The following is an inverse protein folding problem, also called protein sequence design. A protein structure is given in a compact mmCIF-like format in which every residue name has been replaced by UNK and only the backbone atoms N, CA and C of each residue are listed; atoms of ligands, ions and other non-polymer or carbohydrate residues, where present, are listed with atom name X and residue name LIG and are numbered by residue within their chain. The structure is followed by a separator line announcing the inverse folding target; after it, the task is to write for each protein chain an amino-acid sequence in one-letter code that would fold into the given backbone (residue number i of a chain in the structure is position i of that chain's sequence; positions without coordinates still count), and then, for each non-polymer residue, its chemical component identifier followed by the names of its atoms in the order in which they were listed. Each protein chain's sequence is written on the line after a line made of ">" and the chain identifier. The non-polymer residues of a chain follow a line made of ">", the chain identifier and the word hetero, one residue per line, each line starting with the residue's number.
data_IF_566583706018
#
_entry.id   IF_566583706018
#
_cell.length_a   1.000
_cell.length_b   1.000
_cell.length_c   1.000
_cell.angle_alpha   90.00
_cell.angle_beta   90.00
_cell.angle_gamma   90.00
#
_symmetry.space_group_name_H-M   'P 1'
#
loop_
_entity.id
_entity.type
_entity.pdbx_description
1 polymer ?
#
# COMPACT_ATOMS: atom_id res chain seq x y z
N UNK A 1 -0.33 -18.43 25.25
CA UNK A 1 0.36 -17.17 25.74
C UNK A 1 -0.48 -15.86 25.06
N UNK A 2 -0.84 -15.15 25.97
CA UNK A 2 -1.41 -14.07 25.60
C UNK A 2 -0.53 -12.68 24.45
N UNK A 3 -1.08 -12.50 23.60
CA UNK A 3 -0.27 -11.41 23.25
C UNK A 3 -0.67 -10.04 23.32
N UNK A 4 0.68 -9.45 24.01
CA UNK A 4 0.60 -8.37 24.65
C UNK A 4 1.84 -7.30 23.96
N UNK A 5 1.82 -6.17 24.05
CA UNK A 5 3.10 -5.53 23.50
C UNK A 5 4.29 -6.04 24.31
N UNK A 6 3.89 -5.95 25.78
CA UNK A 6 5.13 -5.68 26.61
C UNK A 6 5.53 -7.64 26.70
N UNK A 7 5.20 -8.17 26.55
CA UNK A 7 5.72 -9.40 26.35
C UNK A 7 6.31 -9.70 25.28
N UNK A 8 6.19 -8.80 24.27
CA UNK A 8 6.69 -9.22 22.68
C UNK A 8 7.67 -8.14 22.31
N UNK A 9 7.70 -7.18 22.95
CA UNK A 9 8.75 -5.86 22.38
C UNK A 9 9.99 -5.89 22.92
N UNK A 10 10.67 -7.29 24.11
CA UNK A 10 12.39 -7.47 23.90
C UNK A 10 11.97 -8.54 23.07
N UNK A 11 11.41 -8.99 22.44
CA UNK A 11 11.70 -10.62 21.37
C UNK A 11 11.83 -9.80 20.00
N UNK A 12 12.94 -9.68 19.65
CA UNK A 12 13.02 -8.83 18.23
C UNK A 12 12.66 -9.65 16.75
N UNK A 13 13.10 -10.99 17.01
CA UNK A 13 12.69 -11.81 15.92
C UNK A 13 11.31 -12.24 15.70
N UNK A 14 10.55 -12.38 16.97
CA UNK A 14 8.99 -12.54 17.34
C UNK A 14 8.45 -11.55 16.89
N UNK A 15 8.27 -10.30 17.57
CA UNK A 15 8.42 -9.08 16.86
C UNK A 15 7.67 -8.55 15.34
N UNK A 16 8.92 -9.00 14.98
CA UNK A 16 9.16 -8.64 13.40
C UNK A 16 8.03 -9.75 12.51
N UNK A 17 8.14 -11.08 13.00
CA UNK A 17 7.86 -11.88 12.47
C UNK A 17 5.68 -11.90 12.54
N UNK A 18 5.51 -11.42 13.58
CA UNK A 18 3.70 -10.87 13.85
C UNK A 18 3.60 -9.40 13.05
N UNK A 19 4.27 -8.67 13.59
CA UNK A 19 4.01 -6.88 13.01
C UNK A 19 4.41 -6.85 11.94
N UNK A 20 5.46 -7.60 11.09
CA UNK A 20 5.83 -6.88 9.90
C UNK A 20 7.43 -5.70 10.07
N UNK A 21 7.20 -5.40 11.03
CA UNK A 21 7.90 -4.11 12.07
C UNK A 21 8.66 -4.30 12.85
N UNK A 22 10.49 -3.97 12.45
CA UNK A 22 11.24 -4.04 13.89
C UNK A 22 10.55 -3.05 15.12
N UNK A 23 11.18 -2.58 16.55
CA UNK A 23 10.73 -2.01 17.04
C UNK A 23 10.50 -0.52 17.20
N UNK A 24 11.26 -0.25 16.88
CA UNK A 24 12.00 1.74 15.95
C UNK A 24 10.19 1.73 15.05
N UNK A 25 10.45 1.08 13.85
CA UNK A 25 9.77 1.42 12.86
C UNK A 25 8.04 1.23 13.83
N UNK A 26 7.81 0.64 14.58
CA UNK A 26 6.34 0.32 15.68
C UNK A 26 6.23 1.82 16.13
N UNK A 27 7.60 1.96 17.12
CA UNK A 27 7.60 3.40 17.72
C UNK A 27 7.49 4.58 17.20
N UNK A 28 7.81 4.59 15.97
CA UNK A 28 7.33 5.88 14.77
C UNK A 28 5.58 5.85 14.64
N UNK A 29 5.27 4.72 13.94
CA UNK A 29 4.10 4.50 13.61
C UNK A 29 2.98 4.45 15.04
N UNK A 30 3.63 4.38 15.94
CA UNK A 30 2.92 4.81 17.51
C UNK A 30 2.36 5.64 17.61
N UNK A 31 2.94 6.59 17.57
CA UNK A 31 2.89 8.23 17.53
C UNK A 31 2.04 8.92 16.52
N UNK A 32 2.07 8.36 15.20
CA UNK A 32 0.92 8.58 14.71
C UNK A 32 -0.25 8.30 14.82
N UNK A 33 -0.48 6.69 14.92
CA UNK A 33 -1.41 5.15 15.63
C UNK A 33 -2.42 6.29 16.80
N UNK A 34 -1.51 6.63 17.57
CA UNK A 34 -2.46 7.06 18.98
C UNK A 34 -3.12 8.58 19.15
N UNK A 35 -2.07 9.50 17.67
CA UNK A 35 -3.03 10.79 17.47
C UNK A 35 -4.10 10.38 16.53
N UNK A 36 -4.20 9.75 15.73
CA UNK A 36 -5.15 9.07 14.38
C UNK A 36 -6.35 8.18 15.64
N UNK A 37 -6.23 7.59 16.92
CA UNK A 37 -7.18 6.57 17.75
C UNK A 37 -7.84 7.83 18.50
N UNK A 38 -7.06 9.00 19.01
CA UNK A 38 -7.80 10.07 19.66
C UNK A 38 -8.54 10.98 18.70
N UNK A 39 -8.21 11.13 17.71
CA UNK A 39 -9.11 11.91 16.80
C UNK A 39 -10.47 11.00 16.11
N UNK A 40 -10.23 9.93 15.70
CA UNK A 40 -11.03 8.82 15.90
C UNK A 40 -12.30 8.86 17.14
N UNK A 41 -11.67 8.91 18.40
CA UNK A 41 -12.71 8.34 19.12
C UNK A 41 -13.50 9.77 19.63
N UNK A 42 -12.90 11.06 19.07
CA UNK A 42 -13.87 11.74 19.20
C UNK A 42 -14.40 12.71 18.03
N UNK A 43 -14.54 12.04 16.78
CA UNK A 43 -15.23 12.13 15.77
C UNK A 43 -16.28 10.62 15.74
N UNK A 44 -16.21 9.73 16.24
CA UNK A 44 -17.28 8.25 16.65
C UNK A 44 -17.96 8.41 17.80
N UNK A 45 -17.77 9.45 18.63
CA UNK A 45 -18.45 9.06 19.45
C UNK A 45 -19.67 10.34 20.18
N UNK A 46 -20.28 9.94 21.05
CA UNK A 46 -21.19 11.04 21.20
C UNK A 46 -20.51 12.35 21.73
N UNK A 47 -20.95 13.64 21.87
CA UNK A 47 -20.45 14.70 22.50
C UNK A 47 -20.28 14.63 23.99
N UNK A 48 -19.14 15.39 24.28
CA UNK A 48 -19.03 14.85 26.00
C UNK A 48 -20.15 15.48 26.52
N UNK A 49 -20.85 16.29 26.17
CA UNK A 49 -21.89 17.25 26.93
C UNK A 49 -23.57 16.31 27.00
N UNK A 50 -23.35 14.83 26.01
CA UNK A 50 -24.44 14.07 25.85
C UNK A 50 -23.95 12.75 26.24
N UNK A 51 -22.62 12.71 27.17
CA UNK A 51 -21.74 11.48 27.66
C UNK A 51 -22.49 11.56 29.26
N UNK A 52 -23.07 10.26 29.56
CA UNK A 52 -22.94 10.58 31.00
C UNK A 52 -21.84 10.04 31.85
N UNK A 53 -20.77 9.69 30.73
CA UNK A 53 -19.40 9.13 31.70
C UNK A 53 -18.41 9.17 31.04
N UNK A 54 -17.11 9.55 31.47
CA UNK A 54 -15.88 9.54 30.73
C UNK A 54 -15.51 8.50 29.54
N UNK A 55 -14.73 8.79 28.63
CA UNK A 55 -14.04 7.54 27.77
C UNK A 55 -13.31 6.99 28.44
N UNK A 56 -13.64 5.49 28.68
CA UNK A 56 -13.09 4.58 29.41
C UNK A 56 -13.39 4.56 30.84
N UNK A 57 -14.87 4.86 31.11
CA UNK A 57 -15.23 5.57 32.65
C UNK A 57 -15.94 3.94 32.96
N UNK A 58 -15.92 3.06 31.84
CA UNK A 58 -16.84 1.80 32.42
C UNK A 58 -15.78 0.45 32.74
N UNK A 59 -16.20 -0.96 31.83
CA UNK A 59 -15.46 -2.01 32.20
C UNK A 59 -13.89 -1.53 31.19
N UNK A 60 -12.86 -2.44 31.89
CA UNK A 60 -11.45 -2.02 30.60
C UNK A 60 -11.65 -3.00 29.78
N UNK A 61 -11.60 -2.03 28.15
CA UNK A 61 -11.42 -2.49 27.04
C UNK A 61 -10.00 -3.65 27.29
N UNK A 62 -10.32 -5.19 26.54
CA UNK A 62 -9.14 -6.34 26.10
C UNK A 62 -7.82 -5.31 25.65
N UNK A 63 -8.18 -4.20 24.66
CA UNK A 63 -7.36 -3.46 24.15
C UNK A 63 -7.48 -2.07 25.10
N UNK A 64 -6.05 -2.02 26.15
CA UNK A 64 -6.55 -1.17 26.59
C UNK A 64 -5.19 0.07 26.44
N UNK A 65 -4.27 0.09 25.66
CA UNK A 65 -3.36 0.92 25.41
C UNK A 65 -3.20 0.86 23.91
N UNK A 66 -2.67 2.11 23.47
CA UNK A 66 -2.57 2.23 22.08
C UNK A 66 -1.62 1.16 21.34
N UNK A 67 -0.39 0.65 22.45
CA UNK A 67 0.48 -0.05 21.83
C UNK A 67 -0.33 -1.54 21.87
N UNK A 68 -1.35 -1.98 22.17
CA UNK A 68 -2.12 -3.45 22.05
C UNK A 68 -2.97 -3.45 20.96
N UNK A 69 -3.70 -1.77 20.68
CA UNK A 69 -4.27 -1.93 19.61
C UNK A 69 -3.51 -2.00 18.15
N UNK A 70 -2.35 -1.35 18.23
CA UNK A 70 -1.60 -1.28 17.23
C UNK A 70 -1.09 -2.74 16.66
N UNK A 71 -0.39 -2.91 17.91
CA UNK A 71 -0.17 -4.61 17.77
C UNK A 71 -1.59 -5.22 17.22
N UNK A 72 -2.25 -5.50 17.78
CA UNK A 72 -3.48 -6.75 17.38
C UNK A 72 -3.62 -6.34 15.95
N UNK A 73 -3.71 -5.04 15.44
CA UNK A 73 -4.38 -4.67 13.70
C UNK A 73 -2.59 -4.74 13.08
N UNK A 74 -1.86 -4.77 13.49
CA UNK A 74 -0.55 -5.09 12.66
C UNK A 74 -0.59 -6.67 12.46
N UNK A 75 -0.82 -8.01 13.83
CA UNK A 75 -0.65 -8.95 13.53
C UNK A 75 -1.69 -9.38 12.59
N UNK A 76 -3.40 -8.79 12.56
CA UNK A 76 -3.99 -9.53 11.73
C UNK A 76 -3.68 -9.46 10.21
N UNK A 77 -3.10 -8.19 9.92
CA UNK A 77 -2.65 -7.18 8.66
C UNK A 77 -1.61 -8.50 8.04
N UNK A 78 -0.66 -8.68 8.89
CA UNK A 78 0.58 -9.46 9.19
C UNK A 78 0.46 -11.40 9.16
N UNK A 79 -0.27 -11.55 9.53
CA UNK A 79 -0.58 -12.99 9.39
C UNK A 79 -1.51 -13.05 9.21
N UNK A 80 -2.65 -12.31 9.29
CA UNK A 80 -4.31 -13.00 8.93
C UNK A 80 -4.78 -13.98 9.29
N UNK A 81 -4.48 -14.46 10.48
CA UNK A 81 -5.32 -15.50 11.16
C UNK A 81 -6.77 -15.93 11.20
N UNK A 82 -7.57 -16.62 11.78
CA UNK A 82 -9.07 -16.78 11.86
C UNK A 82 -9.20 -15.60 13.09
N UNK A 83 -10.03 -14.88 12.83
CA UNK A 83 -10.56 -13.97 13.50
C UNK A 83 -10.97 -14.86 15.19
N UNK A 84 -11.01 -15.82 14.99
CA UNK A 84 -11.42 -16.40 16.35
C UNK A 84 -9.79 -17.00 17.34
N UNK A 85 -8.87 -17.43 16.10
CA UNK A 85 -7.82 -17.52 16.52
C UNK A 85 -7.36 -16.62 17.08
N UNK A 86 -7.13 -14.66 16.60
CA UNK A 86 -6.52 -13.88 16.88
C UNK A 86 -7.17 -13.34 18.08
N UNK A 87 -9.19 -13.60 18.25
CA UNK A 87 -9.38 -13.30 19.11
C UNK A 87 -9.08 -14.37 21.02
N UNK A 88 -8.52 -15.54 20.50
CA UNK A 88 -8.07 -15.92 21.95
C UNK A 88 -6.76 -15.64 21.88
N UNK A 89 -5.88 -15.01 21.03
CA UNK A 89 -4.27 -14.64 21.27
C UNK A 89 -4.75 -13.31 22.44
N UNK A 90 -5.66 -12.13 21.71
CA UNK A 90 -5.91 -11.42 22.74
C UNK A 90 -7.15 -11.08 23.61
N UNK A 91 -7.06 -12.41 24.14
CA UNK A 91 -8.55 -12.91 25.00
C UNK A 91 -9.44 -11.73 25.38
N UNK A 92 -10.22 -12.02 23.78
CA UNK A 92 -11.63 -11.85 23.74
C UNK A 92 -12.03 -12.60 22.88
N UNK A 93 -13.37 -12.12 22.72
CA UNK A 93 -14.73 -12.86 22.12
C UNK A 93 -14.52 -12.97 20.18
N UNK A 94 -14.54 -13.46 19.35
CA UNK A 94 -14.26 -12.98 17.79
C UNK A 94 -15.45 -11.77 17.63
N UNK A 95 -17.21 -11.91 17.80
CA UNK A 95 -17.57 -11.11 17.94
C UNK A 95 -16.50 -9.45 18.31
N UNK A 96 -15.50 -9.21 19.78
CA UNK A 96 -15.48 -8.40 19.83
C UNK A 96 -13.76 -7.76 18.57
N UNK A 97 -12.78 -8.93 18.45
CA UNK A 97 -11.91 -9.26 17.46
C UNK A 97 -12.79 -8.72 15.93
N UNK A 98 -14.09 -8.99 15.86
CA UNK A 98 -14.24 -8.36 14.56
C UNK A 98 -14.72 -6.99 14.21
N UNK A 99 -14.95 -6.00 15.64
CA UNK A 99 -15.53 -4.68 15.98
C UNK A 99 -13.59 -4.00 15.74
N UNK A 100 -13.02 -4.89 16.64
CA UNK A 100 -11.71 -4.52 16.49
C UNK A 100 -11.06 -4.18 15.55
N UNK A 101 -11.15 -5.27 14.65
CA UNK A 101 -11.01 -5.22 13.04
C UNK A 101 -11.10 -4.16 12.28
N UNK A 102 -12.21 -3.62 12.18
CA UNK A 102 -12.99 -3.07 11.67
C UNK A 102 -12.33 -1.28 12.14
N UNK A 103 -12.82 -1.27 13.15
CA UNK A 103 -12.00 0.21 14.26
C UNK A 103 -10.67 0.07 13.69
N UNK A 104 -9.97 -0.13 13.95
CA UNK A 104 -8.31 -0.44 14.01
C UNK A 104 -7.52 -0.31 12.65
N UNK A 105 -8.21 -0.67 11.70
CA UNK A 105 -8.26 -0.85 9.97
C UNK A 105 -8.49 0.61 9.57
N UNK A 106 -9.13 1.46 10.35
CA UNK A 106 -9.57 2.57 9.90
C UNK A 106 -8.80 3.62 10.74
N UNK A 107 -8.47 3.76 11.24
CA UNK A 107 -7.39 4.36 12.38
C UNK A 107 -5.91 3.70 11.90
N UNK A 108 -5.64 2.87 11.54
CA UNK A 108 -4.23 2.55 10.74
C UNK A 108 -4.17 3.24 9.61
N UNK A 109 -4.71 3.33 8.43
CA UNK A 109 -5.54 4.11 7.29
C UNK A 109 -4.88 5.57 7.58
N UNK A 110 -5.65 6.15 8.26
CA UNK A 110 -5.49 7.75 9.33
C UNK A 110 -4.09 7.36 9.98
N UNK A 111 -3.36 7.07 10.03
CA UNK A 111 -2.05 7.15 11.36
C UNK A 111 -1.35 7.41 9.75
N UNK A 112 -1.07 6.44 8.95
CA UNK A 112 -0.60 6.10 7.59
C UNK A 112 -0.58 7.52 6.77
N UNK A 113 -1.80 8.20 6.69
CA UNK A 113 -2.10 9.29 5.71
C UNK A 113 -1.40 10.59 6.53
N UNK A 114 -1.61 10.61 7.73
CA UNK A 114 -0.63 11.81 8.59
C UNK A 114 0.77 11.67 7.95
N UNK A 115 1.35 10.17 8.51
CA UNK A 115 2.72 10.15 8.11
C UNK A 115 3.18 10.29 6.50
N UNK A 116 2.35 10.58 5.47
CA UNK A 116 2.52 10.53 3.99
C UNK A 116 2.39 9.27 3.39
N UNK A 117 2.20 8.60 3.71
CA UNK A 117 2.60 6.67 3.43
C UNK A 117 1.16 6.38 2.68
N UNK A 118 0.29 6.84 3.00
CA UNK A 118 -0.87 6.39 1.68
C UNK A 118 -0.65 6.82 0.38
N UNK A 119 -0.94 5.65 -0.71
CA UNK A 119 -1.22 5.90 -2.12
C UNK A 119 -1.77 7.09 -2.10
N UNK A 120 -1.89 7.64 -3.34
CA UNK A 120 -3.10 8.80 -3.94
C UNK A 120 -4.12 7.42 -4.53
N UNK A 121 -5.60 8.11 -4.50
CA UNK A 121 -6.57 7.22 -4.59
C UNK A 121 -7.48 8.07 -5.86
N UNK A 122 -6.97 9.11 -5.91
CA UNK A 122 -7.69 10.46 -7.06
C UNK A 122 -6.84 10.40 -8.07
N UNK A 123 -7.41 9.52 -9.67
CA UNK A 123 -6.48 10.02 -10.70
C UNK A 123 -5.63 11.34 -10.99
N UNK A 124 -6.65 11.76 -10.97
CA UNK A 124 -6.60 13.39 -11.18
C UNK A 124 -5.39 14.31 -10.30
N UNK A 125 -5.34 13.53 -9.08
CA UNK A 125 -4.30 14.42 -8.73
C UNK A 125 -2.68 13.63 -8.81
N UNK A 126 -2.60 12.51 -9.27
CA UNK A 126 -1.61 11.32 -9.90
C UNK A 126 -0.56 12.60 -10.67
N UNK A 127 -0.95 13.47 -11.48
CA UNK A 127 0.02 14.12 -12.25
C UNK A 127 0.59 15.14 -10.61
N UNK A 128 -0.05 15.96 -10.21
CA UNK A 128 0.68 16.87 -9.39
C UNK A 128 1.36 16.21 -8.77
N UNK A 129 0.96 15.34 -7.79
CA UNK A 129 1.71 14.17 -6.82
C UNK A 129 2.56 13.98 -7.60
N UNK A 130 3.04 13.57 -8.94
CA UNK A 130 4.64 13.16 -9.36
C UNK A 130 5.57 14.42 -10.06
N UNK A 131 4.76 15.31 -10.12
CA UNK A 131 5.68 16.77 -10.25
C UNK A 131 6.29 17.06 -9.39
N UNK A 132 5.45 17.03 -8.00
CA UNK A 132 5.82 17.35 -6.57
C UNK A 132 7.24 16.60 -6.29
N UNK A 133 7.34 15.25 -6.78
CA UNK A 133 8.59 14.97 -6.73
C UNK A 133 9.72 15.17 -7.61
N UNK A 134 9.62 15.75 -8.84
CA UNK A 134 10.20 16.40 -9.97
C UNK A 134 11.04 17.56 -9.01
N UNK A 135 10.39 18.03 -8.65
CA UNK A 135 10.90 19.87 -8.31
C UNK A 135 11.55 19.39 -7.15
N UNK A 136 11.50 18.77 -5.73
CA UNK A 136 12.35 17.84 -4.59
C UNK A 136 13.77 17.40 -4.85
N UNK A 137 13.60 17.10 -5.96
CA UNK A 137 15.64 16.61 -6.65
C UNK A 137 16.19 17.86 -6.81
N UNK A 138 15.64 19.31 -7.21
CA UNK A 138 16.57 20.72 -7.75
C UNK A 138 16.70 21.06 -6.27
N UNK A 139 16.60 20.80 -4.95
CA UNK A 139 16.85 21.27 -3.75
C UNK A 139 18.76 21.34 -3.27
N UNK A 140 18.95 20.49 -3.45
CA UNK A 140 20.18 20.12 -2.89
C UNK A 140 21.68 19.90 -3.74
N UNK A 141 21.98 21.08 -4.33
CA UNK A 141 23.19 21.18 -4.71
C UNK A 141 23.80 22.73 -4.95
N UNK A 142 24.09 23.25 -4.17
CA UNK A 142 24.49 24.95 -4.54
C UNK A 142 25.82 24.46 -3.75
N UNK A 143 26.63 24.15 -4.94
CA UNK A 143 28.05 23.81 -4.86
C UNK A 143 28.61 24.76 -6.01
N UNK A 144 28.80 25.86 -6.13
CA UNK A 144 29.23 26.88 -7.03
C UNK A 144 30.93 26.38 -7.53
N UNK A 145 30.88 25.32 -8.49
CA UNK A 145 31.95 25.68 -9.10
C UNK A 145 31.75 25.33 -10.83
N UNK A 146 31.87 26.00 -11.59
CA UNK A 146 31.51 25.90 -13.28
C UNK A 146 32.14 25.33 -14.02
N UNK A 147 31.38 24.40 -15.04
CA UNK A 147 31.17 24.04 -15.89
C UNK A 147 30.14 23.97 -16.80
N UNK A 148 29.60 24.43 -17.68
CA UNK A 148 28.70 25.00 -18.61
C UNK A 148 28.29 23.19 -19.31
N UNK A 149 27.31 22.93 -18.68
CA UNK A 149 26.51 21.84 -19.26
C UNK A 149 25.51 21.93 -18.32
N UNK A 150 23.85 21.86 -18.51
CA UNK A 150 23.18 22.31 -18.07
C UNK A 150 22.89 20.58 -18.15
N UNK A 151 22.32 20.22 -16.43
CA UNK A 151 22.38 19.01 -16.16
C UNK A 151 21.15 18.18 -16.63
N UNK A 152 20.69 17.50 -17.88
CA UNK A 152 19.82 16.62 -18.10
C UNK A 152 19.46 16.15 -16.89
N UNK A 153 17.90 16.76 -16.97
CA UNK A 153 16.96 17.32 -15.80
C UNK A 153 16.90 15.12 -15.72
N UNK A 154 17.52 14.30 -14.90
CA UNK A 154 16.58 13.25 -14.54
C UNK A 154 15.42 13.14 -14.38
N UNK A 155 14.78 12.77 -15.20
CA UNK A 155 13.31 12.84 -15.06
C UNK A 155 12.89 11.37 -14.18
N UNK A 156 11.99 11.20 -13.50
CA UNK A 156 11.70 9.90 -12.67
C UNK A 156 11.13 8.95 -13.30
N UNK A 157 11.42 7.73 -13.22
CA UNK A 157 10.75 6.81 -14.20
C UNK A 157 9.91 6.13 -13.18
N UNK A 158 8.80 5.85 -13.55
CA UNK A 158 7.44 5.18 -13.40
C UNK A 158 7.33 3.95 -14.31
N UNK A 159 6.16 2.89 -13.46
CA UNK A 159 5.75 2.51 -13.81
C UNK A 159 4.29 1.76 -13.20
N UNK A 160 3.54 1.24 -14.24
CA UNK A 160 2.34 0.58 -13.68
C UNK A 160 2.37 -0.97 -13.76
N UNK A 161 1.19 -1.51 -13.05
CA UNK A 161 1.57 -3.22 -12.98
C UNK A 161 -0.30 -3.06 -12.30
N UNK A 162 -0.54 -4.34 -12.55
CA UNK A 162 -1.88 -4.82 -11.90
C UNK A 162 -1.22 -6.10 -10.89
N UNK A 163 -1.95 -5.70 -9.63
CA UNK A 163 -1.68 -6.69 -8.81
C UNK A 163 -3.22 -7.25 -8.48
N UNK A 164 -3.36 -9.23 -8.49
CA UNK A 164 -4.35 -9.65 -8.54
C UNK A 164 -4.53 -10.57 -7.36
N UNK A 165 -5.51 -10.31 -6.32
CA UNK A 165 -5.69 -10.87 -5.06
C UNK A 165 -6.52 -11.98 -5.33
N UNK A 166 -6.42 -12.97 -4.88
CA UNK A 166 -7.38 -14.05 -4.55
C UNK A 166 -8.56 -13.46 -3.20
N UNK A 167 -9.74 -14.13 -3.58
CA UNK A 167 -11.08 -13.89 -2.69
C UNK A 167 -11.89 -15.09 -2.50
N UNK A 168 -12.43 -15.23 -1.71
CA UNK A 168 -13.50 -16.02 -1.20
C UNK A 168 -14.36 -16.57 -2.18
N UNK A 169 -14.81 -17.92 -3.01
CA UNK A 169 -16.07 -17.54 -4.48
C UNK A 169 -17.36 -17.15 -3.54
N UNK A 170 -17.94 -16.32 -4.71
CA UNK A 170 -19.20 -16.13 -4.26
C UNK A 170 -20.26 -16.87 -4.14
N UNK A 171 -21.53 -16.46 -3.67
CA UNK A 171 -22.71 -17.96 -3.56
C UNK A 171 -23.53 -17.50 -4.64
N UNK A 172 -23.56 -15.96 -5.14
CA UNK A 172 -24.14 -15.40 -6.48
C UNK A 172 -23.33 -16.23 -7.84
N UNK A 173 -23.97 -16.17 -8.73
CA UNK A 173 -24.01 -17.05 -9.90
C UNK A 173 -22.70 -16.07 -10.91
N UNK A 174 -23.87 -14.62 -11.04
CA UNK A 174 -23.10 -13.75 -11.33
C UNK A 174 -21.75 -12.90 -11.00
N UNK A 175 -22.27 -13.19 -10.07
CA UNK A 175 -20.80 -12.45 -9.14
C UNK A 175 -19.79 -13.73 -9.10
N UNK A 176 -19.81 -15.05 -9.28
CA UNK A 176 -18.84 -15.73 -9.45
C UNK A 176 -18.11 -15.43 -10.85
N UNK A 177 -19.30 -15.29 -12.39
CA UNK A 177 -18.51 -14.66 -13.18
C UNK A 177 -17.82 -13.75 -13.35
N UNK A 178 -18.26 -12.76 -12.59
CA UNK A 178 -17.66 -11.60 -12.38
C UNK A 178 -16.01 -11.88 -11.90
N UNK A 179 -16.01 -12.18 -10.80
CA UNK A 179 -14.77 -12.38 -10.19
C UNK A 179 -14.16 -13.44 -10.40
N UNK A 180 -14.46 -14.34 -11.57
CA UNK A 180 -13.61 -15.25 -11.78
C UNK A 180 -12.34 -14.58 -13.18
N UNK A 181 -10.97 -15.07 -12.93
CA UNK A 181 -9.97 -14.88 -13.42
C UNK A 181 -9.54 -16.40 -13.93
N UNK A 182 -9.77 -16.19 -15.74
CA UNK A 182 -9.32 -16.93 -16.16
C UNK A 182 -7.67 -17.79 -16.22
N UNK A 183 -7.04 -16.43 -15.93
CA UNK A 183 -5.52 -16.67 -15.68
C UNK A 183 -5.47 -17.12 -14.21
N UNK A 184 -5.64 -17.09 -13.26
CA UNK A 184 -5.34 -17.24 -12.31
C UNK A 184 -6.06 -18.82 -11.52
N UNK A 185 -7.10 -19.10 -12.12
CA UNK A 185 -8.55 -20.26 -11.98
C UNK A 185 -8.89 -20.46 -10.92
N UNK A 186 -9.16 -19.06 -10.53
CA UNK A 186 -9.52 -18.71 -8.99
C UNK A 186 -10.55 -17.26 -9.23
N UNK A 187 -11.32 -16.90 -8.12
CA UNK A 187 -12.13 -15.99 -7.92
C UNK A 187 -10.99 -14.68 -7.56
N UNK A 188 -10.79 -13.68 -8.27
CA UNK A 188 -9.71 -12.50 -7.66
C UNK A 188 -10.27 -11.18 -7.45
N UNK A 189 -9.27 -10.32 -7.04
CA UNK A 189 -9.83 -8.89 -7.45
C UNK A 189 -8.80 -7.96 -7.94
N UNK A 190 -8.54 -7.01 -8.55
CA UNK A 190 -7.31 -6.64 -9.36
C UNK A 190 -7.09 -5.29 -8.75
N UNK A 191 -6.01 -4.39 -8.77
CA UNK A 191 -6.03 -2.67 -8.35
C UNK A 191 -4.67 -2.72 -9.19
N UNK A 192 -4.67 -1.54 -10.17
CA UNK A 192 -3.59 -0.85 -10.84
C UNK A 192 -2.63 -0.18 -9.55
N UNK A 193 -1.11 -0.11 -9.79
CA UNK A 193 -0.43 0.77 -8.93
C UNK A 193 0.76 0.89 -9.61
N UNK A 194 0.73 2.11 -9.41
CA UNK A 194 1.89 2.92 -10.25
C UNK A 194 3.07 3.12 -9.01
N UNK A 195 4.34 2.88 -9.69
CA UNK A 195 5.27 2.94 -8.56
C UNK A 195 6.67 4.04 -9.06
N UNK A 196 7.09 4.60 -8.34
CA UNK A 196 8.36 5.41 -8.75
C UNK A 196 9.77 4.55 -8.54
N UNK A 197 10.25 4.66 -9.32
CA UNK A 197 11.47 3.17 -9.58
C UNK A 197 12.70 3.62 -8.50
N UNK A 198 12.59 4.87 -8.44
CA UNK A 198 13.71 5.77 -7.77
C UNK A 198 13.85 5.29 -5.93
N UNK A 199 12.56 5.58 -5.62
CA UNK A 199 11.81 5.55 -4.11
C UNK A 199 11.50 4.47 -4.02
N UNK A 200 10.99 3.18 -4.91
CA UNK A 200 10.14 2.34 -4.67
C UNK A 200 8.39 2.03 -3.88
N UNK A 201 8.53 3.63 -4.10
CA UNK A 201 6.98 3.24 -3.38
C UNK A 201 6.28 3.57 -4.43
N UNK A 202 4.96 3.54 -3.79
CA UNK A 202 3.79 3.01 -4.28
C UNK A 202 2.98 4.55 -4.62
N UNK A 203 2.83 4.72 -5.32
CA UNK A 203 2.37 6.50 -5.44
C UNK A 203 0.66 6.52 -5.40
N UNK A 204 0.62 5.40 -6.39
CA UNK A 204 -1.36 5.81 -6.86
C UNK A 204 -1.38 4.19 -6.75
N UNK A 205 -2.75 3.76 -6.32
CA UNK A 205 -3.55 2.98 -6.17
C UNK A 205 -4.85 3.39 -6.62
N UNK A 206 -5.23 2.42 -7.59
CA UNK A 206 -6.74 2.27 -8.64
C UNK A 206 -7.76 1.95 -7.51
N UNK A 207 -8.81 1.97 -8.13
CA UNK A 207 -10.06 0.77 -7.28
C UNK A 207 -9.85 -0.55 -7.44
N UNK A 208 -10.57 -1.05 -6.75
CA UNK A 208 -10.67 -2.29 -6.98
C UNK A 208 -11.42 -2.60 -8.22
N UNK A 209 -10.85 -3.52 -8.65
CA UNK A 209 -11.54 -4.31 -9.49
C UNK A 209 -12.10 -5.62 -9.61
N UNK A 210 -12.85 -6.36 -10.41
CA UNK A 210 -13.04 -7.53 -10.59
C UNK A 210 -12.07 -8.61 -11.27
N UNK A 211 -11.88 -9.60 -11.46
CA UNK A 211 -10.53 -9.96 -11.45
C UNK A 211 -10.65 -10.82 -12.87
N UNK A 212 -11.95 -10.34 -13.26
CA UNK A 212 -12.26 -10.81 -14.81
C UNK A 212 -11.91 -9.44 -16.09
N UNK A 213 -11.86 -8.34 -15.44
CA UNK A 213 -11.61 -6.96 -16.21
C UNK A 213 -10.38 -7.02 -16.86
N UNK A 214 -9.66 -6.16 -17.89
CA UNK A 214 -8.74 -6.55 -18.12
C UNK A 214 -7.62 -5.35 -17.99
N UNK A 215 -6.40 -5.28 -17.55
CA UNK A 215 -5.72 -4.41 -17.36
C UNK A 215 -5.44 -2.84 -17.67
N UNK A 216 -5.67 -3.40 -19.55
CA UNK A 216 -5.90 -1.52 -19.87
C UNK A 216 -7.31 -1.20 -19.72
N UNK A 217 -8.22 -2.37 -19.51
CA UNK A 217 -9.51 -1.04 -19.47
C UNK A 217 -9.78 -0.39 -18.46
N UNK A 218 -9.47 -1.19 -16.97
CA UNK A 218 -8.46 -0.73 -15.72
C UNK A 218 -8.18 0.99 -15.99
N UNK A 219 -7.23 0.90 -16.58
CA UNK A 219 -6.40 2.08 -16.56
C UNK A 219 -7.17 3.08 -17.30
N UNK A 220 -7.72 2.85 -18.84
CA UNK A 220 -8.88 3.61 -19.74
C UNK A 220 -9.82 3.84 -18.58
N UNK A 221 -10.61 3.44 -17.47
CA UNK A 221 -11.63 3.95 -16.78
C UNK A 221 -11.27 4.87 -15.78
N UNK A 222 -9.81 4.49 -15.37
CA UNK A 222 -9.39 5.57 -13.94
C UNK A 222 -8.86 6.66 -14.66
N UNK A 223 -8.52 6.69 -15.67
CA UNK A 223 -8.05 8.31 -16.66
C UNK A 223 -6.63 8.94 -16.14
N UNK A 224 -5.44 8.30 -15.79
CA UNK A 224 -4.26 8.66 -15.09
C UNK A 224 -3.76 9.77 -15.82
N UNK A 225 -3.33 11.00 -15.43
CA UNK A 225 -2.75 11.78 -15.74
C UNK A 225 -1.20 11.76 -15.33
N UNK A 226 -0.37 12.02 -16.36
CA UNK A 226 1.27 12.09 -15.64
C UNK A 226 2.39 13.48 -16.09
N UNK A 227 3.39 13.36 -15.61
CA UNK A 227 3.73 14.87 -15.93
C UNK A 227 4.71 14.57 -17.29
N UNK A 228 4.72 15.67 -18.31
CA UNK A 228 4.93 15.53 -19.84
C UNK A 228 6.40 15.28 -19.73
N UNK A 229 6.83 14.46 -20.74
CA UNK A 229 8.09 13.83 -21.04
C UNK A 229 8.12 12.45 -19.76
N UNK A 230 7.70 12.56 -18.93
CA UNK A 230 7.91 10.99 -18.14
C UNK A 230 8.28 10.33 -18.89
N UNK A 231 8.73 8.73 -18.17
CA UNK A 231 8.71 7.81 -19.01
C UNK A 231 8.16 6.49 -17.99
N UNK A 232 7.15 5.74 -18.55
CA UNK A 232 5.94 5.06 -17.64
C UNK A 232 6.25 3.65 -18.91
N UNK A 233 7.24 2.55 -17.58
CA UNK A 233 6.68 1.20 -18.21
C UNK A 233 5.81 0.47 -17.33
N UNK A 234 5.50 -0.61 -18.37
CA UNK A 234 3.98 -1.59 -18.77
C UNK A 234 4.45 -2.55 -18.95
N UNK A 235 3.71 -3.71 -18.14
CA UNK A 235 3.35 -4.84 -19.23
C UNK A 235 2.47 -5.10 -20.28
N UNK A 236 2.72 -6.57 -21.17
CA UNK A 236 2.14 -6.56 -21.92
C UNK A 236 0.50 -6.67 -21.87
N UNK A 237 0.04 -6.81 -20.48
CA UNK A 237 -1.25 -6.50 -20.19
C UNK A 237 -1.83 -5.05 -20.58
N UNK A 238 -0.86 -4.14 -20.83
CA UNK A 238 -1.43 -2.61 -21.06
C UNK A 238 -1.23 -2.39 -22.15
N UNK A 239 -1.07 -3.53 -23.51
CA UNK A 239 -0.69 -3.04 -24.55
C UNK A 239 -2.35 -2.17 -25.54
N UNK A 240 -1.73 -1.17 -25.95
CA UNK A 240 -2.76 -0.05 -26.15
C UNK A 240 -3.46 1.05 -24.83
N UNK A 241 -2.38 1.32 -24.34
CA UNK A 241 -3.20 2.16 -22.99
C UNK A 241 -1.42 3.43 -23.33
N UNK A 242 -1.90 4.18 -24.01
CA UNK A 242 -0.79 5.26 -24.21
C UNK A 242 -1.62 6.98 -23.83
N UNK A 243 -0.99 7.17 -22.55
CA UNK A 243 -1.44 7.87 -21.99
C UNK A 243 -0.59 9.63 -22.57
N UNK A 244 -1.19 10.59 -22.55
CA UNK A 244 -0.27 11.85 -23.13
C UNK A 244 0.54 12.45 -22.79
N UNK A 245 1.42 13.00 -23.33
CA UNK A 245 2.94 13.37 -23.26
C UNK A 245 3.67 12.87 -22.66
N UNK A 246 3.83 11.38 -22.49
CA UNK A 246 4.61 10.42 -21.64
C UNK A 246 5.18 9.37 -22.71
N UNK A 247 6.66 9.03 -22.30
CA UNK A 247 6.81 8.11 -23.21
C UNK A 247 6.63 6.95 -22.44
N UNK A 248 6.30 6.00 -22.98
CA UNK A 248 5.42 4.44 -22.56
C UNK A 248 6.99 3.29 -23.08
N UNK A 249 7.49 2.39 -21.99
CA UNK A 249 8.13 1.20 -22.56
C UNK A 249 7.57 -0.06 -22.08
N UNK A 250 7.17 -0.79 -23.07
CA UNK A 250 6.76 -1.79 -23.18
C UNK A 250 7.58 -3.11 -23.81
N UNK A 251 7.55 -4.48 -23.14
CA UNK A 251 8.60 -5.45 -23.72
C UNK A 251 8.14 -5.85 -24.87
N UNK A 252 8.75 -5.86 -26.36
CA UNK A 252 8.16 -6.41 -27.59
C UNK A 252 7.65 -8.09 -27.67
N UNK A 253 7.34 -8.36 -27.99
CA UNK A 253 6.24 -9.81 -28.32
C UNK A 253 7.52 -10.39 -29.72
N UNK A 254 7.97 -11.52 -29.60
CA UNK A 254 8.71 -11.97 -30.75
C UNK A 254 7.85 -12.31 -31.58
N UNK A 255 7.98 -11.89 -32.89
CA UNK A 255 7.04 -11.72 -34.41
C UNK A 255 6.66 -13.18 -34.79
N UNK A 256 5.70 -13.96 -35.03
CA UNK A 256 4.79 -15.14 -36.11
C UNK A 256 6.03 -15.42 -36.65
N UNK A 257 7.29 -16.45 -36.49
CA UNK A 257 7.69 -17.03 -37.55
C UNK A 257 9.39 -16.03 -37.85
N UNK A 258 9.90 -14.86 -36.86
CA UNK A 258 10.65 -14.53 -37.04
C UNK A 258 11.40 -15.03 -35.24
N UNK A 259 13.08 -13.41 -34.41
CA UNK A 259 13.40 -13.47 -33.76
C UNK A 259 13.61 -11.86 -33.25
N UNK A 260 13.50 -11.98 -32.68
CA UNK A 260 13.79 -10.06 -32.14
C UNK A 260 15.26 -9.54 -32.69
N UNK A 261 15.09 -8.27 -32.93
CA UNK A 261 16.63 -7.97 -33.17
C UNK A 261 17.40 -7.63 -32.06
N UNK A 262 19.01 -7.86 -32.15
CA UNK A 262 19.68 -7.04 -30.85
C UNK A 262 19.11 -6.54 -30.00
N UNK A 263 19.47 -5.35 -30.82
CA UNK A 263 18.71 -3.59 -30.17
C UNK A 263 17.20 -4.43 -29.52
N UNK A 264 16.34 -4.98 -30.30
CA UNK A 264 15.05 -5.54 -29.06
C UNK A 264 15.47 -6.29 -27.51
N UNK A 265 16.42 -7.18 -28.47
CA UNK A 265 16.64 -8.13 -26.87
C UNK A 265 17.37 -6.90 -25.80
N UNK A 266 17.77 -6.51 -25.95
CA UNK A 266 18.31 -5.13 -25.33
C UNK A 266 17.11 -4.28 -24.45
N UNK A 267 16.38 -3.68 -25.52
CA UNK A 267 15.69 -2.94 -24.61
C UNK A 267 14.92 -3.78 -24.06
N UNK A 268 14.62 -5.10 -24.55
CA UNK A 268 13.78 -5.98 -23.35
C UNK A 268 14.63 -6.37 -21.80
N UNK A 269 15.46 -6.88 -22.11
CA UNK A 269 16.27 -6.56 -21.33
C UNK A 269 16.25 -5.86 -19.85
N UNK A 270 16.12 -4.25 -20.86
CA UNK A 270 16.31 -3.31 -19.70
C UNK A 270 14.83 -3.09 -18.93
N UNK A 271 13.76 -3.00 -19.71
CA UNK A 271 12.82 -3.05 -19.12
C UNK A 271 12.24 -4.33 -18.26
N UNK A 272 12.90 -5.50 -18.44
CA UNK A 272 12.88 -6.52 -17.53
C UNK A 272 13.35 -6.63 -16.09
N UNK A 273 14.56 -5.82 -16.29
CA UNK A 273 15.32 -5.25 -14.60
C UNK A 273 14.21 -4.21 -13.69
N UNK A 274 13.73 -3.21 -15.11
CA UNK A 274 12.95 -2.32 -14.07
C UNK A 274 10.89 -2.91 -13.64
N UNK A 275 10.89 -3.88 -14.47
CA UNK A 275 9.77 -5.24 -13.67
C UNK A 275 10.47 -5.98 -12.77
N UNK A 276 11.35 -6.60 -12.45
CA UNK A 276 12.42 -7.02 -11.23
C UNK A 276 11.82 -5.75 -10.14
N UNK A 277 12.00 -4.40 -10.50
CA UNK A 277 11.87 -3.50 -9.46
C UNK A 277 10.39 -3.44 -8.69
N UNK A 278 9.05 -3.48 -9.70
CA UNK A 278 7.97 -3.36 -9.49
C UNK A 278 7.36 -4.72 -8.66
N UNK A 279 7.75 -5.82 -9.52
CA UNK A 279 7.66 -7.24 -8.66
C UNK A 279 7.96 -7.21 -7.02
N UNK A 280 9.21 -6.62 -6.67
CA UNK A 280 9.75 -6.42 -5.34
C UNK A 280 8.73 -5.24 -4.57
N UNK A 281 8.24 -4.29 -5.04
CA UNK A 281 7.09 -3.50 -4.25
C UNK A 281 6.33 -4.43 -4.10
N UNK A 282 5.46 -5.40 -5.24
CA UNK A 282 4.48 -6.10 -5.05
C UNK A 282 4.43 -6.33 -4.07
N UNK A 283 5.62 -8.04 -3.82
CA UNK A 283 6.08 -8.60 -2.46
C UNK A 283 6.31 -8.15 -1.91
N UNK A 284 6.60 -6.64 -1.15
CA UNK A 284 6.44 -5.85 -0.30
C UNK A 284 5.03 -5.54 0.20
N UNK A 285 4.16 -5.06 -0.59
CA UNK A 285 2.75 -5.27 -0.34
C UNK A 285 2.26 -6.64 0.29
N UNK A 286 2.34 -7.64 -0.37
CA UNK A 286 2.21 -8.53 -0.56
C UNK A 286 2.85 -9.76 0.79
N UNK A 287 3.80 -9.31 1.89
CA UNK A 287 4.17 -9.22 2.94
C UNK A 287 3.41 -9.21 4.09
N UNK A 288 1.92 -8.16 3.83
CA UNK A 288 0.74 -8.42 4.54
C UNK A 288 0.13 -9.35 4.16
N UNK A 289 -0.01 -10.70 4.83
CA UNK A 289 -1.10 -11.93 4.75
C UNK A 289 -2.26 -11.28 4.17
N UNK A 290 -2.96 -10.67 4.84
CA UNK A 290 -4.35 -10.44 4.12
C UNK A 290 -4.53 -10.17 2.71
N UNK A 291 -3.19 -9.68 2.03
CA UNK A 291 -3.06 -9.00 0.84
C UNK A 291 -3.26 -10.56 -0.18
N UNK A 292 -1.96 -11.40 0.43
CA UNK A 292 -1.30 -12.12 -0.40
C UNK A 292 -2.29 -13.68 -0.14
N UNK A 293 -3.31 -14.13 1.14
CA UNK A 293 -3.83 -15.12 1.13
C UNK A 293 -5.38 -14.73 0.73
N UNK A 294 -6.23 -15.89 0.70
CA UNK A 294 -7.33 -16.21 0.21
C UNK A 294 -8.04 -14.81 1.09
N UNK A 295 -8.82 -13.55 0.55
CA UNK A 295 -9.50 -12.76 1.07
C UNK A 295 -11.04 -13.53 1.99
N UNK A 296 -11.14 -13.23 3.18
CA UNK A 296 -12.12 -13.66 3.72
C UNK A 296 -13.60 -12.41 4.11
N UNK A 297 -12.93 -11.57 4.16
CA UNK A 297 -13.94 -10.38 4.72
C UNK A 297 -14.80 -10.33 3.66
N UNK A 298 -16.47 -10.34 3.83
CA UNK A 298 -17.51 -10.17 3.32
C UNK A 298 -18.30 -8.43 3.25
N UNK A 299 -17.65 -7.55 4.12
CA UNK A 299 -17.69 -6.16 4.24
C UNK A 299 -17.19 -5.41 3.19
N UNK A 300 -18.38 -4.77 2.80
CA UNK A 300 -18.22 -3.30 1.58
C UNK A 300 -17.01 -3.03 1.88
N UNK A 301 -16.45 -3.04 0.59
CA UNK A 301 -15.12 -2.03 0.60
C UNK A 301 -14.00 -2.04 1.20
N UNK A 302 -14.56 -3.11 2.30
CA UNK A 302 -13.01 -3.54 2.94
C UNK A 302 -11.82 -4.39 2.35
N UNK A 303 -11.93 -5.38 1.44
CA UNK A 303 -10.84 -5.56 0.27
C UNK A 303 -10.20 -4.17 -0.06
N UNK A 304 -10.58 -2.94 -0.41
CA UNK A 304 -9.83 -2.06 -1.34
C UNK A 304 -8.96 -1.50 -0.05
N UNK A 305 -9.92 -0.83 1.11
CA UNK A 305 -9.01 -0.58 2.38
C UNK A 305 -8.10 -1.17 2.80
N UNK A 306 -8.04 -2.15 2.87
CA UNK A 306 -6.52 -3.76 3.28
C UNK A 306 -5.66 -3.22 2.39
N UNK A 307 -5.97 -3.17 1.24
CA UNK A 307 -4.41 -2.94 -0.40
C UNK A 307 -4.66 -1.61 0.17
N UNK A 308 -5.10 -0.20 0.55
CA UNK A 308 -4.41 0.59 0.76
C UNK A 308 -3.73 0.20 2.15
N UNK A 309 -4.14 0.03 3.15
CA UNK A 309 -3.15 0.19 3.96
C UNK A 309 -1.56 -1.03 3.76
N UNK A 310 -2.09 -1.87 3.12
CA UNK A 310 -0.99 -2.60 3.14
C UNK A 310 -0.04 -1.94 1.99
N UNK A 311 -0.11 -1.07 0.80
CA UNK A 311 0.36 -0.57 0.31
C UNK A 311 1.33 1.07 1.06
N UNK A 312 0.61 1.39 2.39
CA UNK A 312 0.88 2.39 3.03
C UNK A 312 1.67 1.94 4.31
N UNK A 313 1.87 0.51 4.72
CA UNK A 313 2.66 -0.30 5.11
C UNK A 313 3.90 -0.55 4.52
N UNK A 314 3.87 -0.71 3.23
CA UNK A 314 5.15 -0.69 2.35
C UNK A 314 6.09 0.44 1.82
N UNK A 315 5.36 1.83 1.49
CA UNK A 315 5.86 2.89 1.89
C UNK A 315 6.61 3.23 3.14
N UNK A 316 5.78 3.14 4.19
CA UNK A 316 6.64 3.27 5.47
C UNK A 316 7.48 2.90 5.95
N UNK A 317 7.76 1.41 5.31
CA UNK A 317 8.93 0.54 5.87
C UNK A 317 9.81 0.73 4.61
N UNK A 318 9.59 1.07 3.33
CA UNK A 318 10.51 1.79 2.64
C UNK A 318 11.44 3.14 3.07
N UNK A 319 10.54 4.27 3.33
CA UNK A 319 11.12 5.55 3.19
C UNK A 319 12.40 5.29 4.58
N UNK A 320 11.33 4.71 5.71
CA UNK A 320 11.99 3.97 7.28
C UNK A 320 13.56 3.82 6.74
N UNK A 321 13.97 2.46 5.74
CA UNK A 321 15.08 1.88 5.31
C UNK A 321 15.79 2.79 4.65
N UNK A 322 15.42 3.24 3.37
CA UNK A 322 15.91 4.21 2.79
C UNK A 322 16.72 5.40 3.54
N UNK A 323 16.05 6.02 4.75
CA UNK A 323 16.34 6.93 5.67
C UNK A 323 15.88 8.29 5.52
N UNK A 324 14.81 8.33 4.73
CA UNK A 324 14.16 9.65 4.46
C UNK A 324 13.19 9.96 5.38
N UNK A 325 12.65 8.99 6.29
CA UNK A 325 12.05 9.70 7.54
C UNK A 325 12.97 10.27 8.63
N UNK A 326 14.32 9.50 8.48
CA UNK A 326 15.29 10.36 9.72
C UNK A 326 15.45 11.96 9.10
N UNK A 327 15.61 12.36 7.80
CA UNK A 327 15.28 13.50 7.76
C UNK A 327 14.11 14.36 7.79
N UNK A 328 12.94 13.54 7.74
CA UNK A 328 11.75 14.35 7.83
C UNK A 328 11.60 14.53 9.72
N UNK A 329 11.89 13.58 10.44
CA UNK A 329 11.42 13.61 11.76
C UNK A 329 11.99 15.15 12.67
N UNK A 330 13.24 15.68 11.99
CA UNK A 330 13.43 16.93 12.18
C UNK A 330 12.73 18.27 12.22
N UNK A 331 11.61 18.13 11.22
CA UNK A 331 10.81 19.46 10.68
C UNK A 331 8.83 18.65 11.55
N UNK A 332 8.92 18.03 12.58
CA UNK A 332 7.42 17.53 12.68
C UNK A 332 7.25 18.07 14.53
N UNK A 333 8.60 18.36 14.97
CA UNK A 333 8.60 18.14 16.84
C UNK A 333 9.35 19.69 17.28
N UNK A 334 9.05 20.86 16.71
CA UNK A 334 8.94 22.29 17.04
C UNK A 334 7.66 22.79 17.43
#
# INVERSE_FOLDING_TARGET
>A
MELRYENLKDKPGAFLAFTGLNTEEFQILLRAFTVAWDRYVQQNRLPAEVRQRDYGGGRKARLATCEDKLLFILVYFKTYPLQEVLAFHFDMSQGQACQWIHILSEVLRLALGELGHTPERDPQKVKELLESYMDESHGCSEDETGSGTEPEKEMEDFAIDGTERRRQRPKDQEEQKRFYSGKKKTHTVKNNVIVTLGKRRVEYLGCTWEGKKHDKSMCDEEGHEFPEGSTLYKDTGFQGYEPEGVNTRQPKKNPRGGELTVEEKEENSLISKVRIIVEHVICGIKRCRIVKDVFRNTMDKFDDLVMEIACGLHNFRTAYRTGEILNTCGVYFQ
#
